data_IF_389959241650
#
_entry.id   IF_389959241650
#
_cell.length_a   1.000
_cell.length_b   1.000
_cell.length_c   1.000
_cell.angle_alpha   90.00
_cell.angle_beta   90.00
_cell.angle_gamma   90.00
#
_symmetry.space_group_name_H-M   'P 1'
#
loop_
_entity.id
_entity.type
_entity.pdbx_description
1 polymer ?
#
# COMPACT_ATOMS: atom_id res chain seq x y z
N UNK A 1 27.29 -15.15 -23.78
CA UNK A 1 25.83 -16.23 -23.84
C UNK A 1 26.55 -17.33 -23.28
N UNK A 2 25.65 -17.56 -22.18
CA UNK A 2 26.33 -18.68 -21.51
C UNK A 2 25.28 -20.24 -22.38
N UNK A 3 26.11 -21.12 -22.70
CA UNK A 3 25.48 -22.10 -23.25
C UNK A 3 25.05 -23.01 -22.20
N UNK A 4 23.59 -22.90 -22.38
CA UNK A 4 23.31 -24.21 -21.80
C UNK A 4 23.11 -25.28 -22.34
N UNK A 5 23.71 -26.67 -22.02
CA UNK A 5 23.70 -27.86 -22.37
C UNK A 5 21.74 -28.51 -22.19
N UNK A 6 21.76 -29.13 -23.03
CA UNK A 6 20.31 -29.46 -22.92
C UNK A 6 19.96 -30.36 -22.28
N UNK A 7 18.94 -30.26 -20.92
CA UNK A 7 18.66 -31.18 -19.67
C UNK A 7 18.75 -32.81 -19.85
N UNK A 8 19.62 -33.49 -18.92
CA UNK A 8 19.29 -34.86 -19.20
C UNK A 8 18.37 -35.53 -17.95
N UNK A 9 17.89 -36.63 -18.49
CA UNK A 9 17.26 -37.38 -17.42
C UNK A 9 17.51 -38.46 -17.00
N UNK A 10 17.06 -38.91 -15.43
CA UNK A 10 18.24 -39.99 -14.58
C UNK A 10 16.68 -40.35 -13.76
N UNK A 11 17.35 -41.68 -13.36
CA UNK A 11 16.45 -42.50 -12.63
C UNK A 11 17.14 -42.89 -10.90
N UNK A 12 15.98 -42.65 -10.30
CA UNK A 12 16.62 -43.10 -8.69
C UNK A 12 16.12 -45.02 -8.83
N UNK A 13 16.95 -45.23 -7.72
CA UNK A 13 16.50 -46.67 -7.81
C UNK A 13 15.29 -47.15 -7.15
N UNK A 14 14.67 -46.07 -6.57
CA UNK A 14 12.61 -46.37 -6.58
C UNK A 14 12.21 -46.04 -8.24
N UNK A 15 12.88 -46.12 -8.89
CA UNK A 15 12.02 -45.56 -10.74
C UNK A 15 11.66 -44.02 -10.51
N UNK A 16 11.79 -43.61 -9.85
CA UNK A 16 11.68 -42.13 -9.73
C UNK A 16 12.33 -41.67 -10.77
N UNK A 17 12.34 -40.59 -11.76
CA UNK A 17 12.94 -39.66 -12.96
C UNK A 17 12.96 -38.22 -12.20
N UNK A 18 13.99 -38.08 -13.17
CA UNK A 18 14.75 -36.37 -12.45
C UNK A 18 15.00 -35.94 -14.35
N UNK A 19 15.36 -34.74 -13.63
CA UNK A 19 15.75 -33.89 -15.31
C UNK A 19 16.92 -33.27 -14.29
N UNK A 20 18.38 -33.42 -15.11
CA UNK A 20 19.56 -32.64 -14.33
C UNK A 20 20.16 -32.12 -16.06
N UNK A 21 20.93 -30.97 -15.03
CA UNK A 21 21.38 -29.59 -15.73
C UNK A 21 22.31 -29.15 -14.90
N UNK A 22 23.31 -28.71 -15.25
CA UNK A 22 24.29 -27.51 -15.34
C UNK A 22 23.94 -25.99 -15.52
N UNK A 23 24.28 -25.23 -14.53
CA UNK A 23 24.46 -23.96 -14.36
C UNK A 23 25.64 -23.14 -13.87
N UNK A 24 26.54 -22.92 -14.92
CA UNK A 24 27.55 -21.95 -14.03
C UNK A 24 28.69 -23.15 -13.34
N UNK A 25 28.51 -24.48 -13.34
CA UNK A 25 29.28 -25.08 -13.16
C UNK A 25 28.47 -26.12 -11.87
N UNK A 26 27.03 -25.34 -11.69
CA UNK A 26 26.30 -26.61 -10.66
C UNK A 26 25.29 -27.22 -11.52
N UNK A 27 25.74 -28.29 -10.56
CA UNK A 27 24.32 -29.32 -10.86
C UNK A 27 22.88 -28.87 -10.50
N UNK A 28 22.15 -29.40 -11.32
CA UNK A 28 20.84 -29.18 -11.02
C UNK A 28 19.78 -29.98 -10.82
N UNK A 29 18.63 -30.71 -9.95
CA UNK A 29 17.68 -31.57 -10.09
C UNK A 29 16.39 -31.99 -9.77
N UNK A 30 15.50 -32.13 -10.81
CA UNK A 30 14.20 -31.65 -10.50
C UNK A 30 13.27 -32.49 -10.97
N UNK A 31 12.34 -32.97 -10.19
CA UNK A 31 11.77 -34.19 -10.04
C UNK A 31 10.32 -33.69 -10.65
N UNK A 32 9.79 -32.70 -10.65
CA UNK A 32 8.47 -31.90 -11.64
C UNK A 32 8.89 -30.24 -11.87
N UNK A 33 8.05 -29.85 -12.77
CA UNK A 33 7.95 -28.33 -13.17
C UNK A 33 8.02 -27.39 -12.37
N UNK A 34 7.48 -27.25 -10.87
CA UNK A 34 6.75 -26.74 -10.21
C UNK A 34 7.98 -25.46 -10.34
N UNK A 35 9.09 -25.69 -10.47
CA UNK A 35 10.24 -24.36 -10.50
C UNK A 35 11.06 -23.54 -11.18
N UNK A 36 9.72 -23.77 -12.64
CA UNK A 36 9.94 -23.54 -13.93
C UNK A 36 8.32 -23.05 -14.30
N UNK A 37 7.25 -23.12 -13.24
CA UNK A 37 5.85 -22.96 -13.09
C UNK A 37 5.09 -23.46 -14.32
N UNK A 38 6.03 -24.93 -14.42
CA UNK A 38 5.51 -25.97 -15.65
C UNK A 38 4.24 -26.97 -14.38
N UNK A 39 3.10 -27.27 -15.00
CA UNK A 39 2.29 -28.52 -13.85
C UNK A 39 2.67 -29.70 -14.24
N UNK A 40 3.82 -30.29 -14.90
CA UNK A 40 4.51 -30.84 -15.40
C UNK A 40 5.30 -32.05 -14.02
N UNK A 41 4.44 -33.21 -13.82
CA UNK A 41 5.25 -33.98 -12.63
C UNK A 41 5.51 -35.29 -13.50
N UNK A 42 6.29 -35.82 -14.17
CA UNK A 42 6.72 -36.48 -14.57
C UNK A 42 6.55 -38.05 -13.30
N UNK A 43 6.67 -38.23 -12.45
CA UNK A 43 6.40 -39.00 -11.34
C UNK A 43 4.62 -39.23 -11.04
N UNK A 44 4.37 -38.39 -10.81
CA UNK A 44 2.74 -38.56 -11.02
C UNK A 44 2.00 -39.54 -11.65
N UNK A 45 2.61 -40.12 -13.32
CA UNK A 45 1.97 -40.59 -14.15
C UNK A 45 2.72 -42.43 -13.97
N UNK A 46 2.24 -42.96 -14.34
CA UNK A 46 2.36 -44.29 -14.72
C UNK A 46 3.96 -44.83 -15.06
N UNK A 47 4.56 -45.55 -14.81
CA UNK A 47 5.89 -45.71 -15.06
C UNK A 47 6.48 -46.02 -16.29
N UNK A 48 5.32 -46.51 -17.18
CA UNK A 48 5.49 -46.30 -18.50
C UNK A 48 5.43 -45.55 -19.42
N UNK A 49 4.80 -44.37 -18.66
CA UNK A 49 4.75 -42.90 -19.05
C UNK A 49 5.49 -42.33 -18.47
N UNK A 50 6.53 -42.23 -17.38
CA UNK A 50 7.13 -41.36 -16.94
C UNK A 50 8.62 -40.46 -17.60
N UNK A 51 9.26 -41.31 -18.69
CA UNK A 51 10.01 -41.13 -19.30
C UNK A 51 9.48 -40.23 -20.27
N UNK A 52 8.39 -40.11 -20.96
CA UNK A 52 7.97 -39.51 -21.92
C UNK A 52 7.28 -38.09 -21.62
N UNK A 53 7.03 -38.19 -20.28
CA UNK A 53 6.64 -37.01 -19.48
C UNK A 53 7.67 -36.21 -19.12
N UNK A 54 9.24 -36.79 -18.59
CA UNK A 54 10.40 -36.34 -18.23
C UNK A 54 10.87 -35.90 -19.76
N UNK A 55 10.73 -36.43 -20.41
CA UNK A 55 11.82 -35.53 -22.12
C UNK A 55 10.68 -34.18 -22.07
N UNK A 56 9.27 -34.60 -22.27
CA UNK A 56 8.60 -32.83 -22.27
C UNK A 56 8.75 -31.92 -21.25
N UNK A 57 8.76 -32.39 -19.78
CA UNK A 57 9.78 -31.16 -18.86
C UNK A 57 11.48 -30.94 -19.11
N UNK A 58 11.96 -31.88 -19.45
CA UNK A 58 13.47 -31.81 -20.12
C UNK A 58 13.24 -29.89 -21.16
N UNK A 59 12.58 -31.04 -22.02
CA UNK A 59 11.84 -29.66 -23.38
C UNK A 59 11.76 -27.95 -22.63
N UNK A 60 10.58 -28.33 -21.60
CA UNK A 60 10.33 -26.84 -21.01
C UNK A 60 11.27 -26.35 -19.94
N UNK A 61 12.20 -27.06 -19.29
CA UNK A 61 13.29 -26.59 -18.56
C UNK A 61 14.44 -25.76 -19.85
N UNK A 62 14.62 -26.33 -20.92
CA UNK A 62 15.32 -25.96 -21.91
C UNK A 62 15.09 -24.42 -22.40
N UNK A 63 13.61 -24.45 -22.52
CA UNK A 63 13.33 -23.76 -23.23
C UNK A 63 12.99 -22.40 -21.85
N UNK A 64 13.05 -22.33 -21.08
CA UNK A 64 12.91 -21.55 -20.12
C UNK A 64 14.40 -21.13 -19.90
N UNK A 65 15.02 -21.49 -19.50
CA UNK A 65 16.65 -21.86 -19.47
C UNK A 65 17.17 -20.26 -20.61
N UNK A 66 16.66 -20.86 -21.89
CA UNK A 66 17.76 -20.53 -22.53
C UNK A 66 16.24 -18.57 -23.01
N UNK A 67 15.32 -18.63 -22.57
CA UNK A 67 14.33 -17.34 -22.54
C UNK A 67 14.88 -16.21 -21.32
N UNK A 68 16.14 -16.78 -20.43
CA UNK A 68 16.54 -16.45 -19.19
C UNK A 68 16.08 -16.24 -17.76
N UNK A 69 15.76 -17.72 -18.39
CA UNK A 69 14.32 -17.78 -16.67
C UNK A 69 15.52 -18.39 -15.67
N UNK A 70 15.36 -17.81 -14.55
CA UNK A 70 16.03 -18.43 -13.21
C UNK A 70 15.15 -18.89 -12.50
N UNK A 71 15.84 -20.14 -12.38
CA UNK A 71 15.32 -21.37 -11.37
C UNK A 71 14.81 -20.81 -10.11
N UNK A 72 14.04 -20.60 -9.60
CA UNK A 72 13.51 -20.38 -8.07
C UNK A 72 14.23 -21.46 -7.04
N UNK A 73 14.88 -20.63 -6.36
CA UNK A 73 15.81 -21.63 -4.84
C UNK A 73 14.84 -22.66 -4.20
N UNK A 74 15.17 -24.13 -4.03
CA UNK A 74 14.22 -25.15 -3.36
C UNK A 74 13.77 -24.68 -1.82
N UNK A 75 12.84 -24.77 -1.49
CA UNK A 75 12.36 -24.39 -0.22
C UNK A 75 12.76 -25.56 0.91
N UNK A 76 14.00 -25.85 0.80
CA UNK A 76 14.44 -27.36 1.42
C UNK A 76 15.43 -27.52 1.89
N UNK A 77 16.55 -26.66 1.99
CA UNK A 77 17.79 -25.73 2.39
C UNK A 77 17.67 -24.56 2.86
N UNK A 78 17.97 -23.93 4.22
CA UNK A 78 18.41 -22.95 4.39
C UNK A 78 19.86 -22.63 3.87
N UNK A 79 19.42 -22.25 2.66
CA UNK A 79 20.91 -21.18 2.28
C UNK A 79 20.96 -20.31 2.59
N UNK A 80 22.47 -20.20 3.41
CA UNK A 80 23.12 -18.99 4.02
C UNK A 80 23.12 -17.76 3.01
N UNK A 81 21.78 -17.49 2.52
CA UNK A 81 21.84 -16.12 1.77
C UNK A 81 22.51 -15.03 2.72
N UNK A 82 23.23 -14.08 2.02
CA UNK A 82 24.02 -13.25 2.95
C UNK A 82 23.49 -12.50 2.89
N UNK A 83 23.57 -12.34 4.42
CA UNK A 83 22.52 -11.48 5.66
C UNK A 83 21.20 -11.00 4.82
N UNK A 84 19.99 -11.72 5.11
CA UNK A 84 19.07 -10.85 4.65
C UNK A 84 18.85 -9.61 5.20
N UNK A 85 19.13 -8.62 4.46
CA UNK A 85 18.97 -7.30 4.29
C UNK A 85 17.38 -6.72 4.06
N UNK A 86 17.13 -6.83 5.68
CA UNK A 86 14.92 -6.45 5.67
C UNK A 86 14.93 -5.12 5.64
N UNK A 87 16.09 -4.35 5.75
CA UNK A 87 16.18 -2.61 5.11
C UNK A 87 16.20 -2.66 3.96
N UNK A 88 16.90 -2.83 3.07
CA UNK A 88 16.45 -3.06 1.89
C UNK A 88 15.34 -3.61 0.89
N UNK A 89 14.38 -4.94 1.66
CA UNK A 89 13.56 -4.97 1.52
C UNK A 89 12.04 -4.15 1.84
N UNK A 90 12.50 -3.89 2.87
CA UNK A 90 11.47 -2.28 3.71
C UNK A 90 11.08 -1.10 2.85
N UNK A 91 12.79 -0.70 2.53
CA UNK A 91 12.76 0.64 1.36
C UNK A 91 11.77 -0.19 0.21
N UNK A 92 12.50 -0.92 -0.67
CA UNK A 92 11.76 -1.25 -1.98
C UNK A 92 10.11 -1.22 -1.59
N UNK A 93 9.87 -1.99 -0.53
CA UNK A 93 8.51 -1.89 -0.31
C UNK A 93 7.68 -0.70 -0.15
N UNK A 94 8.22 0.03 0.56
CA UNK A 94 7.88 2.02 0.38
C UNK A 94 8.10 2.23 -1.01
N UNK A 95 9.09 2.27 -1.82
CA UNK A 95 8.95 2.71 -2.84
C UNK A 95 7.91 2.25 -3.53
N UNK A 96 7.56 1.39 -4.03
CA UNK A 96 6.70 0.83 -4.04
C UNK A 96 5.00 1.04 -4.39
N UNK A 97 5.13 1.28 -2.74
CA UNK A 97 3.87 2.17 -1.98
C UNK A 97 3.83 3.56 -2.58
N UNK A 98 4.90 3.87 -3.01
CA UNK A 98 4.79 5.56 -3.00
C UNK A 98 4.54 6.06 -4.18
N UNK A 99 4.72 4.63 -5.49
CA UNK A 99 4.70 5.02 -6.93
C UNK A 99 3.09 4.75 -7.31
N UNK A 100 2.31 3.89 -6.02
CA UNK A 100 0.83 3.77 -6.42
C UNK A 100 0.22 5.31 -6.64
N UNK A 101 -1.42 5.17 -6.81
CA UNK A 101 -1.66 6.24 -7.17
C UNK A 101 -2.48 6.96 -5.67
N UNK A 102 -1.56 6.67 -5.03
CA UNK A 102 -2.02 7.22 -3.14
C UNK A 102 -2.43 8.81 -3.22
N UNK A 103 -3.13 9.74 -2.20
CA UNK A 103 -3.19 10.79 -2.10
C UNK A 103 -1.77 11.10 -1.16
N UNK A 104 -1.26 12.52 -2.08
CA UNK A 104 -0.15 12.90 -1.19
C UNK A 104 0.13 13.13 0.53
N UNK A 105 -0.98 12.97 1.00
CA UNK A 105 -0.87 12.66 2.84
C UNK A 105 -0.82 11.35 3.46
N UNK A 106 -1.42 10.39 2.50
CA UNK A 106 -1.44 8.87 2.80
C UNK A 106 0.17 8.83 2.79
N UNK A 107 0.84 9.13 1.32
CA UNK A 107 2.51 8.83 0.83
C UNK A 107 3.68 9.32 1.88
N UNK A 108 3.18 10.90 2.61
CA UNK A 108 3.74 10.80 3.85
C UNK A 108 3.59 10.35 4.56
N UNK A 109 2.54 10.11 5.27
CA UNK A 109 2.06 9.16 6.74
C UNK A 109 2.80 7.97 6.40
N UNK A 110 3.27 7.25 5.40
CA UNK A 110 3.87 5.55 4.97
C UNK A 110 5.23 5.86 5.12
N UNK A 111 5.47 7.33 4.75
CA UNK A 111 7.51 7.47 4.84
C UNK A 111 7.68 8.39 6.49
N UNK A 112 6.57 8.79 7.10
CA UNK A 112 6.80 8.68 8.16
C UNK A 112 7.53 7.92 9.38
N UNK A 113 6.25 6.57 8.95
CA UNK A 113 6.21 5.56 9.66
C UNK A 113 7.25 4.61 9.22
N UNK A 114 7.61 4.30 8.19
CA UNK A 114 9.49 4.08 7.50
C UNK A 114 10.16 4.74 8.80
N UNK A 115 10.25 6.31 8.42
CA UNK A 115 11.46 6.95 9.25
C UNK A 115 11.48 6.65 10.98
N UNK A 116 9.97 6.44 10.82
CA UNK A 116 10.27 6.10 12.82
C UNK A 116 11.12 4.41 13.07
N UNK A 117 10.33 3.64 12.00
CA UNK A 117 10.72 2.15 12.27
C UNK A 117 12.63 2.00 12.07
N UNK A 118 12.93 2.76 10.90
CA UNK A 118 14.69 2.75 10.90
C UNK A 118 15.06 3.48 11.41
N UNK A 119 14.74 4.42 12.56
CA UNK A 119 15.62 5.32 13.18
C UNK A 119 15.64 4.17 14.65
N UNK A 120 14.64 3.25 14.66
CA UNK A 120 14.51 2.40 15.57
C UNK A 120 15.50 0.77 15.85
N UNK A 121 15.23 0.82 14.33
CA UNK A 121 15.79 -0.72 14.34
C UNK A 121 17.33 -0.67 14.45
N UNK A 122 18.19 -1.47 15.22
CA UNK A 122 19.78 -1.49 16.09
C UNK A 122 19.81 -2.54 14.75
N UNK A 123 19.66 -3.19 14.10
CA UNK A 123 20.14 -4.23 12.89
C UNK A 123 19.83 -4.29 11.34
N UNK A 124 20.19 -4.47 10.88
CA UNK A 124 19.68 -4.32 9.14
C UNK A 124 18.53 -5.73 8.92
N UNK A 125 18.03 -6.56 10.04
CA UNK A 125 17.45 -7.20 9.96
C UNK A 125 16.12 -6.88 10.89
N UNK A 126 15.10 -7.02 10.40
CA UNK A 126 13.96 -6.78 11.56
C UNK A 126 13.70 -7.87 12.48
N UNK A 127 13.27 -7.11 13.70
CA UNK A 127 12.73 -7.34 14.81
C UNK A 127 11.32 -7.45 15.02
N UNK A 128 10.73 -8.20 15.88
CA UNK A 128 9.55 -7.45 16.66
C UNK A 128 9.52 -6.82 17.74
N UNK A 129 10.71 -6.15 18.14
CA UNK A 129 11.08 -5.62 19.82
C UNK A 129 11.00 -4.50 18.55
N UNK A 130 11.88 -4.33 17.67
CA UNK A 130 12.03 -2.97 16.71
C UNK A 130 10.35 -1.88 16.76
N UNK A 131 9.69 -3.16 16.29
CA UNK A 131 8.65 -2.51 16.03
C UNK A 131 7.41 -2.07 16.75
N UNK A 132 7.49 -2.76 18.12
CA UNK A 132 6.97 -2.67 20.03
C UNK A 132 7.54 -1.48 20.06
N UNK A 133 8.96 -1.39 20.22
CA UNK A 133 9.72 0.22 20.39
C UNK A 133 9.24 1.54 19.60
N UNK A 134 9.22 1.17 18.36
CA UNK A 134 8.84 2.08 17.44
C UNK A 134 7.40 2.41 17.63
N UNK A 135 6.45 1.82 17.99
CA UNK A 135 5.09 1.88 18.21
C UNK A 135 4.83 2.29 19.33
N UNK A 136 5.66 2.57 20.60
CA UNK A 136 5.79 2.50 22.05
C UNK A 136 5.91 4.33 22.31
N UNK A 137 6.61 4.99 21.36
CA UNK A 137 6.31 6.36 21.30
C UNK A 137 5.07 7.34 21.65
N UNK A 138 4.19 6.28 21.08
CA UNK A 138 2.79 7.21 21.34
C UNK A 138 1.94 6.46 22.19
N UNK A 139 1.44 7.07 23.15
CA UNK A 139 0.49 7.12 24.26
C UNK A 139 -0.57 7.04 23.77
N UNK A 140 -0.61 8.16 22.78
CA UNK A 140 -2.18 8.33 22.25
C UNK A 140 -2.56 7.24 21.24
N UNK A 141 -3.98 6.21 21.67
CA UNK A 141 -4.44 5.23 21.19
C UNK A 141 -4.65 5.14 19.28
N UNK A 142 -4.95 6.60 18.75
CA UNK A 142 -5.59 7.14 18.11
C UNK A 142 -4.18 6.75 16.85
N UNK A 143 -3.14 7.53 17.19
CA UNK A 143 -1.72 7.63 16.99
C UNK A 143 -0.84 6.25 16.69
N UNK A 144 -1.12 5.55 17.77
CA UNK A 144 -0.59 4.31 18.00
C UNK A 144 -1.09 3.50 16.70
N UNK A 145 -2.25 3.19 16.56
CA UNK A 145 -3.24 2.76 15.65
C UNK A 145 -3.09 3.10 14.60
N UNK A 146 -2.81 4.53 13.66
CA UNK A 146 -2.49 5.02 12.64
C UNK A 146 -1.24 4.45 12.27
N UNK A 147 -0.18 4.54 13.07
CA UNK A 147 1.24 3.94 12.89
C UNK A 147 1.26 2.86 12.36
N UNK A 148 0.52 2.01 13.36
CA UNK A 148 0.16 0.01 13.40
C UNK A 148 -0.20 0.01 12.11
N UNK A 149 -1.23 0.97 11.79
CA UNK A 149 -2.06 0.43 10.58
C UNK A 149 -0.81 0.64 8.80
N UNK A 150 -0.04 1.80 9.25
CA UNK A 150 0.83 2.11 8.26
C UNK A 150 1.96 1.30 8.13
N UNK A 151 2.67 1.43 8.67
CA UNK A 151 3.77 -0.07 9.18
C UNK A 151 3.45 -1.65 8.50
N UNK A 152 2.01 -2.07 9.18
CA UNK A 152 1.12 -3.31 8.56
C UNK A 152 0.92 -3.09 6.95
N UNK A 153 1.02 -1.86 6.01
CA UNK A 153 0.56 -1.95 4.72
C UNK A 153 2.02 -1.79 3.97
N UNK A 154 3.08 -1.81 4.77
CA UNK A 154 4.18 -1.31 4.26
C UNK A 154 5.14 -3.33 4.56
N UNK A 155 4.65 -3.71 5.99
CA UNK A 155 4.88 -4.68 5.77
C UNK A 155 4.42 -6.37 4.96
N UNK A 156 3.35 -5.82 4.99
CA UNK A 156 2.41 -6.69 3.77
C UNK A 156 2.97 -6.42 2.31
N UNK A 157 3.16 -5.70 1.96
CA UNK A 157 4.30 -5.16 0.76
C UNK A 157 5.72 -6.18 0.59
N UNK A 158 6.58 -6.24 2.21
CA UNK A 158 7.65 -6.30 2.12
C UNK A 158 7.59 -8.04 2.09
N UNK A 159 6.47 -8.53 2.39
CA UNK A 159 6.60 -9.99 2.33
C UNK A 159 6.83 -10.48 1.19
N UNK A 160 5.76 -9.47 0.03
CA UNK A 160 6.10 -9.99 -1.58
C UNK A 160 7.59 -9.69 -1.93
N UNK A 161 8.43 -8.98 -1.38
CA UNK A 161 9.68 -8.85 -1.51
C UNK A 161 10.44 -9.76 -1.22
N UNK A 162 10.43 -10.61 -0.19
CA UNK A 162 10.84 -11.37 0.34
C UNK A 162 11.06 -11.33 1.99
N UNK A 163 10.36 -10.43 2.94
CA UNK A 163 10.18 -10.35 4.32
C UNK A 163 9.15 -11.61 4.77
N UNK A 164 9.98 -12.35 5.88
CA UNK A 164 9.49 -13.37 6.31
C UNK A 164 7.98 -13.30 6.88
N UNK A 165 7.69 -12.76 7.65
CA UNK A 165 6.26 -12.36 8.32
C UNK A 165 6.39 -10.41 8.73
N UNK A 166 5.16 -10.80 8.59
CA UNK A 166 4.73 -9.31 9.41
C UNK A 166 4.52 -9.35 10.85
N UNK A 167 5.78 -8.69 11.22
CA UNK A 167 5.75 -8.24 13.15
C UNK A 167 4.21 -7.43 13.82
N UNK A 168 3.80 -6.86 12.75
CA UNK A 168 2.10 -6.09 13.38
C UNK A 168 0.87 -7.17 13.42
N UNK A 169 1.38 -8.78 12.54
CA UNK A 169 0.31 -9.12 13.04
C UNK A 169 0.08 -9.62 14.25
N UNK A 170 1.16 -10.03 15.61
CA UNK A 170 1.31 -10.77 16.73
C UNK A 170 1.09 -9.43 17.20
N UNK A 171 0.83 -7.88 17.15
CA UNK A 171 0.74 -6.90 17.83
C UNK A 171 -0.62 -6.45 18.08
N UNK A 172 -1.05 -6.27 19.22
CA UNK A 172 -2.76 -5.97 19.44
C UNK A 172 -2.65 -4.49 19.16
N UNK A 173 -4.22 -4.06 18.37
CA UNK A 173 -4.67 -2.53 18.85
C UNK A 173 -4.87 -2.01 20.23
N UNK A 174 -4.18 -0.63 20.25
CA UNK A 174 -4.92 -0.21 21.45
C UNK A 174 -6.31 0.58 21.36
N UNK A 175 -6.90 0.19 22.40
CA UNK A 175 -8.44 0.87 22.64
C UNK A 175 -8.43 2.05 22.44
N UNK A 176 -9.08 2.42 21.63
CA UNK A 176 -9.59 3.87 21.44
C UNK A 176 -10.58 4.58 22.15
N UNK A 177 -10.79 4.90 23.09
CA UNK A 177 -12.08 5.49 24.28
C UNK A 177 -12.45 6.81 23.07
N UNK A 178 -13.94 6.81 22.76
CA UNK A 178 -14.74 7.59 21.75
C UNK A 178 -14.58 8.80 22.84
N UNK A 179 -14.20 10.31 22.06
CA UNK A 179 -14.40 11.39 23.32
C UNK A 179 -15.83 12.48 22.23
N UNK A 180 -16.79 12.22 23.30
CA UNK A 180 -17.85 12.74 22.86
C UNK A 180 -17.17 14.46 22.84
N UNK A 181 -17.16 15.34 21.70
CA UNK A 181 -17.02 16.57 21.45
C UNK A 181 -18.43 17.19 21.48
N UNK A 182 -18.69 17.87 22.53
CA UNK A 182 -19.35 19.13 23.02
C UNK A 182 -19.61 20.24 21.79
N UNK A 183 -21.22 20.37 21.04
CA UNK A 183 -21.14 21.62 20.48
C UNK A 183 -21.06 23.05 21.20
N UNK A 184 -20.51 23.63 20.72
CA UNK A 184 -20.56 25.14 21.16
C UNK A 184 -22.22 25.29 21.64
N UNK A 185 -22.15 25.96 22.73
CA UNK A 185 -23.60 26.75 23.89
C UNK A 185 -23.95 27.81 22.95
N UNK A 186 -23.22 28.42 22.63
CA UNK A 186 -23.72 30.10 21.87
C UNK A 186 -22.69 30.29 20.40
N UNK A 187 -23.57 29.23 19.01
CA UNK A 187 -22.92 29.53 18.45
C UNK A 187 -22.95 30.78 17.18
N UNK A 188 -24.10 31.71 17.72
CA UNK A 188 -24.64 32.78 17.42
C UNK A 188 -23.34 34.18 17.90
N UNK A 189 -22.92 33.61 18.86
CA UNK A 189 -22.31 35.28 19.39
C UNK A 189 -21.16 34.56 18.93
N UNK A 190 -20.68 33.44 19.06
CA UNK A 190 -19.28 33.14 18.56
C UNK A 190 -18.98 33.56 16.50
N UNK A 191 -19.87 33.67 15.99
CA UNK A 191 -20.07 33.38 14.48
C UNK A 191 -20.11 35.17 14.43
N UNK A 192 -20.73 36.24 15.44
CA UNK A 192 -20.64 37.47 15.37
C UNK A 192 -19.36 37.77 15.72
N UNK A 193 -18.24 37.36 16.38
CA UNK A 193 -17.48 37.90 16.95
C UNK A 193 -16.48 37.63 16.08
N UNK A 194 -16.41 36.46 15.07
CA UNK A 194 -15.74 35.52 13.98
C UNK A 194 -15.97 36.80 13.03
N UNK A 195 -17.33 37.52 12.73
CA UNK A 195 -17.70 37.84 11.54
C UNK A 195 -16.92 39.68 11.52
N UNK A 196 -17.11 39.96 13.33
CA UNK A 196 -16.21 40.94 13.78
C UNK A 196 -14.73 41.23 13.34
N UNK A 197 -14.01 39.90 13.74
CA UNK A 197 -12.99 40.06 13.82
C UNK A 197 -12.24 39.79 12.06
N UNK A 198 -13.08 39.20 11.28
CA UNK A 198 -12.69 38.94 9.92
C UNK A 198 -14.03 37.97 9.01
N UNK A 199 -14.41 39.24 8.15
CA UNK A 199 -15.82 38.82 7.43
C UNK A 199 -15.45 37.57 6.25
N UNK A 200 -14.18 37.31 5.97
CA UNK A 200 -14.11 35.92 4.24
C UNK A 200 -14.11 34.91 5.79
N UNK A 201 -13.33 34.59 7.07
CA UNK A 201 -13.43 33.57 8.05
C UNK A 201 -14.99 33.41 8.43
N UNK A 202 -15.76 34.56 8.51
CA UNK A 202 -16.92 34.40 8.86
C UNK A 202 -17.66 33.74 7.91
N UNK A 203 -17.73 33.75 6.71
CA UNK A 203 -18.37 33.21 5.53
C UNK A 203 -17.89 31.75 5.45
N UNK A 204 -16.30 31.48 5.46
CA UNK A 204 -16.17 30.11 5.68
C UNK A 204 -16.40 29.68 6.56
N UNK A 205 -16.68 29.97 7.89
CA UNK A 205 -17.46 29.51 8.87
C UNK A 205 -18.77 28.98 8.38
N UNK A 206 -19.87 29.75 7.88
CA UNK A 206 -21.17 29.56 7.65
C UNK A 206 -21.13 28.55 6.25
N UNK A 207 -20.02 29.04 5.35
CA UNK A 207 -19.99 27.63 4.61
C UNK A 207 -19.96 26.36 5.30
N UNK A 208 -19.15 26.08 6.08
CA UNK A 208 -19.24 24.66 6.89
C UNK A 208 -20.28 24.30 7.26
N UNK A 209 -20.83 25.60 8.19
CA UNK A 209 -21.89 24.99 8.93
C UNK A 209 -23.29 25.04 8.31
N UNK A 210 -23.58 25.69 7.29
CA UNK A 210 -25.07 25.75 6.30
C UNK A 210 -25.06 24.68 5.18
N UNK A 211 -23.79 24.83 5.20
CA UNK A 211 -23.61 24.10 3.39
C UNK A 211 -22.94 22.63 3.25
N UNK A 212 -22.41 22.31 4.83
CA UNK A 212 -21.53 21.33 5.59
C UNK A 212 -20.43 20.77 4.27
N UNK A 213 -19.73 22.23 3.55
CA UNK A 213 -18.29 21.93 3.23
C UNK A 213 -17.42 22.10 4.19
N UNK A 214 -16.52 21.03 3.68
CA UNK A 214 -15.21 20.93 4.28
C UNK A 214 -14.50 21.98 4.42
N UNK A 215 -13.80 22.20 5.28
CA UNK A 215 -12.81 23.63 5.60
C UNK A 215 -11.84 23.83 4.44
N UNK A 216 -10.95 22.51 4.11
CA UNK A 216 -10.00 22.53 3.63
C UNK A 216 -9.95 22.95 1.82
N UNK A 217 -10.02 21.30 1.01
CA UNK A 217 -10.33 21.83 -0.23
C UNK A 217 -11.38 22.25 -0.53
N UNK A 218 -12.53 21.93 -0.23
CA UNK A 218 -14.21 22.53 -0.52
C UNK A 218 -14.42 23.46 -0.34
N UNK A 219 -13.99 24.55 0.43
CA UNK A 219 -14.05 25.91 0.85
C UNK A 219 -13.32 26.48 0.25
N UNK A 220 -11.87 26.34 0.62
CA UNK A 220 -10.30 26.70 -0.28
C UNK A 220 -10.29 27.06 -1.36
N UNK A 221 -10.82 26.11 -2.18
CA UNK A 221 -10.37 25.70 -3.85
C UNK A 221 -12.13 26.51 -4.66
N UNK A 222 -12.88 26.73 -3.45
CA UNK A 222 -14.61 27.43 -3.97
C UNK A 222 -14.45 28.57 -5.07
N UNK A 223 -14.48 28.69 -6.39
CA UNK A 223 -14.81 29.39 -7.11
C UNK A 223 -16.39 29.94 -7.22
N UNK A 224 -16.51 31.01 -7.99
CA UNK A 224 -17.83 31.92 -8.55
C UNK A 224 -18.44 30.64 -9.56
N UNK A 225 -17.39 30.20 -10.29
CA UNK A 225 -17.88 29.39 -11.45
C UNK A 225 -18.34 28.05 -10.98
N UNK A 226 -18.17 27.46 -9.38
CA UNK A 226 -19.17 26.47 -8.77
C UNK A 226 -20.66 26.58 -8.19
N UNK A 227 -20.75 27.85 -8.15
CA UNK A 227 -22.65 28.30 -8.06
C UNK A 227 -23.13 28.29 -8.95
N UNK A 228 -24.84 27.88 -9.00
CA UNK A 228 -25.50 28.51 -10.01
C UNK A 228 -25.70 29.65 -9.90
N UNK A 229 -26.21 30.26 -11.32
CA UNK A 229 -26.59 31.59 -11.54
C UNK A 229 -27.17 32.21 -10.32
N UNK A 230 -28.14 31.81 -9.75
CA UNK A 230 -29.20 32.11 -8.78
C UNK A 230 -28.34 32.29 -7.62
N UNK A 231 -27.32 31.41 -7.43
CA UNK A 231 -26.57 31.54 -6.10
C UNK A 231 -27.49 30.11 -5.49
N UNK A 232 -28.10 28.89 -5.44
CA UNK A 232 -28.96 28.13 -5.05
C UNK A 232 -28.09 27.05 -4.31
N UNK A 233 -27.42 26.84 -5.36
CA UNK A 233 -26.96 25.93 -5.48
C UNK A 233 -25.26 26.05 -6.02
N UNK A 234 -24.24 25.01 -4.90
CA UNK A 234 -22.59 25.00 -5.26
C UNK A 234 -22.62 23.41 -6.07
N UNK A 235 -22.02 23.47 -7.23
CA UNK A 235 -21.31 22.63 -7.63
C UNK A 235 -19.85 21.93 -7.52
N UNK A 236 -20.15 20.86 -6.51
CA UNK A 236 -18.35 20.28 -6.11
C UNK A 236 -18.25 18.99 -7.05
N UNK A 237 -16.95 19.46 -7.75
CA UNK A 237 -16.62 18.24 -8.33
C UNK A 237 -15.65 16.92 -7.47
N UNK A 238 -15.87 15.70 -8.07
CA UNK A 238 -15.16 14.95 -7.22
C UNK A 238 -14.24 15.00 -6.85
N UNK A 239 -13.31 15.73 -7.86
CA UNK A 239 -11.38 15.71 -7.98
C UNK A 239 -11.50 16.43 -6.09
N UNK A 240 -12.36 17.23 -6.11
CA UNK A 240 -12.50 18.11 -4.33
C UNK A 240 -12.90 17.79 -2.58
N UNK A 241 -13.26 16.38 -3.56
CA UNK A 241 -13.83 15.68 -2.15
C UNK A 241 -13.05 14.52 -2.18
N UNK A 242 -13.38 13.88 -0.49
CA UNK A 242 -13.04 13.16 -0.41
C UNK A 242 -13.03 11.29 -0.62
N UNK A 243 -14.96 12.24 -1.04
CA UNK A 243 -15.43 10.20 -1.76
C UNK A 243 -14.93 10.70 -3.42
N UNK A 244 -14.43 11.39 -3.98
CA UNK A 244 -14.51 11.35 -5.47
C UNK A 244 -15.42 11.19 -6.35
N UNK A 245 -16.52 11.85 -5.86
CA UNK A 245 -18.40 11.93 -5.99
C UNK A 245 -18.37 13.07 -6.16
N UNK A 246 -18.59 13.87 -7.53
CA UNK A 246 -19.93 15.12 -7.75
C UNK A 246 -20.76 15.21 -6.60
N UNK A 247 -20.98 16.39 -6.22
CA UNK A 247 -21.94 16.55 -5.12
C UNK A 247 -22.38 18.17 -5.33
N UNK A 248 -23.75 18.26 -5.67
CA UNK A 248 -24.71 19.44 -5.32
C UNK A 248 -24.79 19.72 -4.26
N UNK A 249 -24.68 20.96 -3.88
CA UNK A 249 -24.94 21.20 -2.17
C UNK A 249 -26.12 22.76 -2.29
N UNK A 250 -26.93 22.44 -1.89
CA UNK A 250 -27.68 23.72 -1.54
C UNK A 250 -27.41 24.84 -0.51
N UNK A 251 -27.55 25.90 -1.38
CA UNK A 251 -26.98 27.22 -0.16
C UNK A 251 -27.91 27.84 0.57
N UNK A 252 -28.03 27.61 1.59
CA UNK A 252 -29.30 28.37 2.64
C UNK A 252 -29.64 30.25 2.07
N UNK A 253 -30.58 30.48 2.63
CA UNK A 253 -30.91 31.98 1.85
C UNK A 253 -29.84 32.80 2.75
N UNK A 254 -30.23 32.55 4.06
CA UNK A 254 -29.36 33.73 4.99
C UNK A 254 -27.64 33.15 4.75
N UNK A 255 -27.03 32.81 4.16
CA UNK A 255 -25.71 32.40 3.46
C UNK A 255 -25.68 33.55 2.02
N UNK A 256 -26.79 32.82 0.81
CA UNK A 256 -27.33 33.29 -0.24
C UNK A 256 -27.32 34.91 0.19
N UNK A 257 -27.81 35.25 0.65
CA UNK A 257 -28.13 37.25 1.09
C UNK A 257 -26.61 37.68 1.57
N UNK A 258 -25.51 37.27 1.98
CA UNK A 258 -24.56 37.64 2.07
C UNK A 258 -23.42 37.48 1.22
N UNK A 259 -23.53 36.51 -0.04
CA UNK A 259 -22.83 36.36 -1.21
C UNK A 259 -23.08 37.93 -2.09
N UNK A 260 -21.50 38.14 -2.62
CA UNK A 260 -21.78 39.39 -3.64
C UNK A 260 -20.84 38.54 -5.13
N UNK A 261 -21.43 38.05 -6.04
CA UNK A 261 -20.88 37.46 -7.10
C UNK A 261 -19.96 38.02 -7.71
N UNK A 262 -18.78 37.38 -7.84
CA UNK A 262 -17.82 37.78 -8.40
C UNK A 262 -17.42 37.15 -10.05
N UNK A 263 -15.96 37.34 -10.82
CA UNK A 263 -16.02 36.64 -11.54
C UNK A 263 -15.50 35.37 -11.43
N UNK A 264 -16.04 34.46 -12.47
CA UNK A 264 -16.21 32.76 -12.15
C UNK A 264 -15.02 32.21 -11.99
N UNK A 265 -13.96 32.68 -12.52
CA UNK A 265 -12.46 32.43 -11.90
C UNK A 265 -11.68 32.24 -10.75
N UNK A 266 -12.36 33.77 -9.88
CA UNK A 266 -11.79 34.25 -8.70
C UNK A 266 -12.64 33.40 -7.32
N UNK A 267 -11.70 32.84 -6.44
CA UNK A 267 -12.15 32.53 -5.38
C UNK A 267 -13.18 33.65 -4.15
N UNK A 268 -14.12 32.57 -3.51
CA UNK A 268 -14.83 33.30 -2.57
C UNK A 268 -13.87 34.01 -1.01
#
# INVERSE_FOLDING_TARGET
MNTINYPKIGCTKDQKVFIYFYINKKRYRLFNGKRINSNLDPNSYPINKRELMAKLLAADIYKYLNSGGVLSEYRGKKIVVGKQNDLEILKQALEFKLNESFSKSYKKELSYAYKNLISNMTNTILSKEDVVKTLSYYQNSSSYNSLRKNLNAIFNKAIEFGLKENPVNSIKKMRVKATLNKPFKNTAEILNEIKDYNYNLYLRCLMTFGCLLRPHREIRELTWGDFSNDLGFINLSGDRNKSGRNRIVPVPSYIKDLLTQGESNHNI
#
